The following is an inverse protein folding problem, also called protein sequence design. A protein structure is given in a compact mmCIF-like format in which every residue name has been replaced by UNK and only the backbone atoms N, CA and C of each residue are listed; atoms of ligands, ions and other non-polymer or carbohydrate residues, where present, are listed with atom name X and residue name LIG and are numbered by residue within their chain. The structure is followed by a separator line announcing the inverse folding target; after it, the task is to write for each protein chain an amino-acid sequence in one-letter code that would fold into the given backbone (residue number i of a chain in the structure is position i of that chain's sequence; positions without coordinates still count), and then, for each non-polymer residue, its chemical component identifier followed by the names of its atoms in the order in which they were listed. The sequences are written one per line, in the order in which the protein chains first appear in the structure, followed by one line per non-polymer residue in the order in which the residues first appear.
data_IF_705406261129
#
_entry.id   IF_705406261129
#
_cell.length_a   1.000
_cell.length_b   1.000
_cell.length_c   1.000
_cell.angle_alpha   90.00
_cell.angle_beta   90.00
_cell.angle_gamma   90.00
#
_symmetry.space_group_name_H-M   'P 1'
#
loop_
_entity.id
_entity.type
_entity.pdbx_description
1 polymer ?
#
# COMPACT_ATOMS: atom_id res chain seq x y z
N UNK A 1 -10.38 -15.47 2.76
CA UNK A 1 -11.24 -15.92 3.72
C UNK A 1 -11.53 -14.78 4.53
N UNK A 2 -10.63 -14.05 5.03
CA UNK A 2 -10.61 -12.72 6.02
C UNK A 2 -11.67 -11.62 5.40
N UNK A 3 -11.66 -11.14 4.15
CA UNK A 3 -12.15 -10.24 3.71
C UNK A 3 -13.14 -10.27 3.52
N UNK A 4 -13.76 -11.31 2.75
CA UNK A 4 -14.99 -12.22 2.31
C UNK A 4 -16.26 -11.88 4.05
N UNK A 5 -15.45 -12.42 5.47
CA UNK A 5 -15.90 -11.89 6.35
C UNK A 5 -16.30 -11.02 7.24
N UNK A 6 -15.38 -10.28 6.65
CA UNK A 6 -16.06 -8.67 7.25
C UNK A 6 -16.39 -8.15 6.27
N UNK A 7 -16.62 -8.19 4.84
CA UNK A 7 -17.34 -7.52 3.73
C UNK A 7 -18.67 -7.77 3.58
N UNK A 8 -19.08 -9.14 4.28
CA UNK A 8 -20.87 -9.47 4.40
C UNK A 8 -21.39 -8.70 5.29
N UNK A 9 -20.61 -8.12 6.18
CA UNK A 9 -21.54 -7.37 7.41
C UNK A 9 -22.18 -5.77 6.70
N UNK A 10 -23.17 -5.79 6.22
CA UNK A 10 -23.40 -4.37 5.70
C UNK A 10 -23.24 -3.13 6.27
N UNK A 11 -22.55 -3.01 7.43
CA UNK A 11 -21.72 -1.92 8.07
C UNK A 11 -20.35 -1.57 8.06
N UNK A 12 -20.10 -2.39 7.37
CA UNK A 12 -18.18 -2.65 6.34
C UNK A 12 -18.63 -2.53 5.00
N UNK A 13 -19.22 -3.26 4.29
CA UNK A 13 -19.52 -3.68 3.00
C UNK A 13 -18.16 -3.93 2.06
N UNK A 14 -18.24 -4.35 1.17
CA UNK A 14 -16.96 -4.80 0.37
C UNK A 14 -15.95 -3.68 -0.23
N UNK A 15 -16.46 -3.09 -0.44
CA UNK A 15 -15.52 -1.46 -0.82
C UNK A 15 -13.97 -1.22 -0.31
N UNK A 16 -13.27 -0.79 -1.09
CA UNK A 16 -12.04 -0.04 -0.46
C UNK A 16 -11.45 -0.84 0.77
N UNK A 17 -11.78 -2.29 1.01
CA UNK A 17 -11.23 -3.14 1.98
C UNK A 17 -10.13 -4.11 1.16
N UNK A 18 -9.43 -4.02 0.30
CA UNK A 18 -8.53 -4.94 -0.71
C UNK A 18 -7.14 -4.39 -0.13
N UNK A 19 -5.96 -4.95 0.25
CA UNK A 19 -5.28 -5.12 0.70
C UNK A 19 -4.12 -5.34 -0.92
N UNK A 20 -3.17 -4.67 -0.43
CA UNK A 20 -1.99 -4.03 -1.48
C UNK A 20 -0.90 -3.28 -1.29
N UNK A 21 -0.31 -2.89 -2.31
CA UNK A 21 1.20 -2.45 -1.90
C UNK A 21 1.18 -1.25 -1.54
N UNK A 22 -0.07 -0.69 -1.37
CA UNK A 22 -0.37 0.82 -0.53
C UNK A 22 -1.00 1.45 -1.09
N UNK A 23 -1.86 2.72 -0.82
CA UNK A 23 -2.78 3.74 -1.98
C UNK A 23 -1.84 4.88 -2.14
N UNK A 24 -2.53 4.87 -3.96
CA UNK A 24 -1.19 6.21 -4.47
C UNK A 24 -1.80 7.25 -4.60
N UNK A 25 -1.87 8.05 -5.94
CA UNK A 25 -2.28 9.05 -6.83
C UNK A 25 -2.12 10.32 -6.40
N UNK A 26 -2.37 11.49 -6.64
CA UNK A 26 -2.52 12.94 -5.90
C UNK A 26 -3.44 13.15 -4.72
N UNK A 27 -4.79 13.13 -5.11
CA UNK A 27 -5.67 13.25 -4.31
C UNK A 27 -5.42 12.86 -2.72
N UNK A 28 -5.62 11.46 -2.44
CA UNK A 28 -5.89 10.76 -1.40
C UNK A 28 -4.48 11.08 -0.49
N UNK A 29 -3.24 11.25 -0.45
CA UNK A 29 -2.50 11.65 -0.14
C UNK A 29 -1.79 12.66 0.69
N UNK A 30 -2.94 13.49 -0.34
CA UNK A 30 -2.69 15.37 -0.20
C UNK A 30 -3.75 15.25 0.51
N UNK A 31 -4.74 14.49 0.56
CA UNK A 31 -6.44 15.21 1.10
C UNK A 31 -5.79 14.59 3.06
N UNK A 32 -5.11 13.60 3.24
CA UNK A 32 -4.73 12.74 4.64
C UNK A 32 -3.83 13.57 5.16
N UNK A 33 -2.68 14.09 4.28
CA UNK A 33 -1.53 15.11 5.06
C UNK A 33 -2.48 16.59 5.30
N UNK A 34 -3.22 17.16 4.57
CA UNK A 34 -3.49 18.51 4.67
C UNK A 34 -4.88 18.24 5.77
N UNK A 35 -5.59 17.24 6.02
CA UNK A 35 -6.44 17.18 7.47
C UNK A 35 -5.51 16.64 8.62
N UNK A 36 -3.96 15.99 8.29
CA UNK A 36 -3.04 16.32 9.36
C UNK A 36 -3.26 17.36 10.28
N UNK A 37 -2.63 18.35 9.01
CA UNK A 37 -1.80 19.67 9.27
C UNK A 37 -2.94 20.21 9.90
N UNK A 38 -4.47 20.51 9.57
CA UNK A 38 -5.23 21.40 9.93
C UNK A 38 -5.54 20.73 11.10
N UNK A 39 -5.61 19.74 11.32
CA UNK A 39 -5.88 19.21 12.68
C UNK A 39 -4.69 19.91 13.73
N UNK A 40 -3.47 19.78 13.52
CA UNK A 40 -2.20 20.25 13.92
C UNK A 40 -2.40 21.80 14.30
N UNK A 41 -2.75 22.70 13.46
CA UNK A 41 -3.27 24.35 13.78
C UNK A 41 -4.49 24.39 14.33
N UNK A 42 -5.26 23.26 15.22
CA UNK A 42 -6.12 23.26 16.60
C UNK A 42 -5.59 22.55 17.46
N UNK A 43 -4.35 22.18 17.77
CA UNK A 43 -3.61 21.59 18.71
C UNK A 43 -4.44 20.56 18.92
N UNK A 44 -4.65 19.71 17.41
CA UNK A 44 -5.67 18.32 17.93
C UNK A 44 -4.85 17.08 17.16
N UNK A 45 -4.54 16.04 17.97
CA UNK A 45 -3.47 14.99 17.24
C UNK A 45 -4.33 14.16 16.85
N UNK A 46 -4.10 14.21 15.17
CA UNK A 46 -4.68 13.28 14.53
C UNK A 46 -4.21 11.86 14.27
N UNK A 47 -4.17 11.17 15.61
CA UNK A 47 -2.99 9.93 15.99
C UNK A 47 -3.66 8.78 14.77
N UNK A 48 -4.93 8.62 14.65
CA UNK A 48 -5.29 7.71 13.63
C UNK A 48 -4.78 7.84 12.10
N UNK A 49 -4.97 8.87 11.67
CA UNK A 49 -4.71 9.58 9.97
C UNK A 49 -3.35 9.59 10.51
N UNK A 50 -2.52 10.04 10.92
CA UNK A 50 -1.08 9.50 11.39
C UNK A 50 -0.46 8.51 11.13
N UNK A 51 -1.14 7.26 11.83
CA UNK A 51 -1.02 5.60 11.80
C UNK A 51 -1.65 5.29 10.34
N UNK A 52 -2.11 5.65 9.79
CA UNK A 52 -2.91 5.55 8.49
C UNK A 52 -1.89 5.72 7.59
N UNK A 53 -1.51 6.66 7.41
CA UNK A 53 -0.26 7.70 6.35
C UNK A 53 1.29 6.64 7.16
N UNK A 54 1.67 6.28 8.15
CA UNK A 54 2.84 5.75 8.32
C UNK A 54 2.93 4.11 8.10
N UNK A 55 1.39 3.64 8.32
CA UNK A 55 1.32 2.46 7.47
C UNK A 55 1.47 2.41 5.84
N UNK A 56 0.49 3.00 5.31
CA UNK A 56 0.71 2.90 4.42
C UNK A 56 2.54 3.48 3.38
N UNK A 57 3.21 4.42 4.07
CA UNK A 57 4.85 4.32 3.94
C UNK A 57 5.23 3.44 3.87
N UNK A 58 5.48 2.38 4.97
CA UNK A 58 5.79 0.97 5.41
C UNK A 58 5.63 -0.03 4.30
N UNK A 59 3.97 0.06 3.82
CA UNK A 59 3.43 -0.95 2.90
C UNK A 59 3.74 -0.85 1.66
N UNK A 60 4.02 0.67 0.78
CA UNK A 60 5.09 0.80 -0.19
C UNK A 60 6.52 0.11 -0.48
N UNK A 61 7.17 -0.31 0.54
CA UNK A 61 8.22 -0.61 0.47
C UNK A 61 8.30 -2.39 0.96
N UNK A 62 7.46 -3.12 1.17
CA UNK A 62 6.85 -4.69 1.71
C UNK A 62 7.07 -5.21 0.00
N UNK A 63 6.75 -4.83 -1.17
CA UNK A 63 7.03 -5.62 -2.32
C UNK A 63 8.63 -6.02 -2.87
N UNK A 64 9.28 -4.15 -2.23
CA UNK A 64 10.87 -4.10 -2.54
C UNK A 64 11.48 -5.10 -1.72
N UNK A 65 10.95 -5.31 -0.29
CA UNK A 65 11.79 -6.48 0.74
C UNK A 65 11.66 -7.56 0.77
N UNK A 66 10.43 -7.93 -0.04
CA UNK A 66 9.86 -9.53 -0.42
C UNK A 66 10.88 -10.05 -1.82
N UNK A 67 11.03 -9.38 -2.56
CA UNK A 67 11.78 -9.33 -4.07
C UNK A 67 13.15 -9.71 -3.81
N UNK A 68 13.86 -8.44 -2.06
CA UNK A 68 15.22 -8.69 -2.18
C UNK A 68 15.69 -9.90 -0.89
N UNK A 69 14.88 -10.85 -0.48
CA UNK A 69 14.51 -11.80 0.38
C UNK A 69 14.60 -12.62 -0.14
N UNK A 70 13.76 -12.68 -1.06
CA UNK A 70 13.67 -13.91 -2.41
C UNK A 70 14.85 -14.11 -3.51
N UNK A 71 15.64 -13.04 -3.64
CA UNK A 71 16.93 -13.21 -4.34
C UNK A 71 17.81 -13.27 -3.53
N UNK A 72 18.06 -13.30 -2.09
CA UNK A 72 18.79 -13.41 -0.87
C UNK A 72 19.43 -12.34 -1.29
N UNK A 73 19.26 -10.96 -1.48
CA UNK A 73 19.84 -9.61 -2.10
C UNK A 73 20.18 -9.79 -3.19
N UNK A 74 20.84 -10.64 -3.97
CA UNK A 74 21.56 -10.82 -4.93
C UNK A 74 21.00 -10.21 -6.58
N UNK A 75 19.86 -8.67 -6.48
CA UNK A 75 19.77 -8.28 -7.26
C UNK A 75 20.31 -7.87 -9.43
N UNK A 76 21.98 -7.72 -8.63
CA UNK A 76 22.72 -7.66 -9.86
C UNK A 76 22.28 -8.19 -11.25
N UNK A 77 22.08 -7.78 -12.13
CA UNK A 77 22.05 -8.53 -13.21
C UNK A 77 20.99 -9.21 -13.52
N UNK A 78 19.68 -8.76 -12.97
CA UNK A 78 18.39 -9.07 -13.15
C UNK A 78 17.56 -8.21 -13.56
N UNK A 79 16.62 -8.29 -14.61
CA UNK A 79 15.81 -7.82 -15.39
C UNK A 79 14.15 -7.98 -14.77
N UNK A 80 13.43 -6.88 -14.27
CA UNK A 80 12.67 -6.73 -13.41
C UNK A 80 11.09 -6.27 -14.72
N UNK A 81 10.06 -7.24 -15.00
CA UNK A 81 8.61 -6.29 -15.85
C UNK A 81 8.63 -6.08 -14.31
N UNK A 82 7.46 -4.82 -13.76
CA UNK A 82 6.42 -4.45 -13.31
C UNK A 82 5.08 -4.35 -14.24
N UNK A 83 4.30 -4.67 -13.73
CA UNK A 83 2.74 -4.91 -14.27
C UNK A 83 2.25 -4.60 -13.47
N UNK A 84 1.16 -3.12 -13.72
CA UNK A 84 0.28 -2.39 -12.66
C UNK A 84 0.55 -0.76 -12.86
N UNK A 85 -0.41 0.04 -12.97
CA UNK A 85 -0.77 1.38 -12.97
C UNK A 85 -0.83 1.57 -11.71
N UNK A 86 0.35 2.98 -11.43
CA UNK A 86 -0.07 3.71 -9.90
C UNK A 86 -1.37 4.35 -9.03
N UNK A 87 -2.70 3.97 -9.90
CA UNK A 87 -3.86 3.45 -9.23
C UNK A 87 -3.99 2.35 -8.78
N UNK A 88 -3.64 1.34 -9.20
CA UNK A 88 -4.16 0.23 -8.86
C UNK A 88 -3.30 -0.43 -7.30
N UNK A 89 -4.00 -0.87 -6.75
CA UNK A 89 -3.62 -1.98 -5.54
C UNK A 89 -3.02 -2.78 -5.63
N UNK A 90 -2.99 -3.03 -6.12
CA UNK A 90 -2.09 -5.07 -7.21
C UNK A 90 -0.92 -3.84 -7.92
N UNK A 91 0.14 -4.50 -7.75
CA UNK A 91 1.61 -4.19 -8.14
C UNK A 91 2.14 -5.82 -8.24
N UNK A 92 2.36 -6.38 -9.46
CA UNK A 92 3.43 -7.67 -9.89
C UNK A 92 4.56 -7.09 -10.63
N UNK A 93 5.72 -7.77 -9.93
CA UNK A 93 6.92 -7.53 -10.65
C UNK A 93 7.47 -9.53 -11.03
N UNK A 94 7.91 -9.26 -12.40
CA UNK A 94 8.14 -10.59 -12.91
C UNK A 94 9.66 -10.58 -12.90
N UNK A 95 10.36 -11.74 -12.75
CA UNK A 95 11.81 -11.91 -13.32
C UNK A 95 11.70 -12.92 -14.19
N UNK A 96 12.24 -13.30 -15.28
CA UNK A 96 12.37 -14.43 -15.92
C UNK A 96 11.57 -15.79 -15.83
N UNK A 97 10.00 -15.50 -15.73
CA UNK A 97 9.44 -16.73 -15.30
C UNK A 97 9.08 -16.90 -13.78
N UNK A 98 9.30 -16.08 -12.86
CA UNK A 98 8.85 -15.81 -11.51
C UNK A 98 8.11 -14.53 -11.27
N UNK A 99 7.43 -15.31 -10.70
CA UNK A 99 6.38 -13.47 -10.25
C UNK A 99 6.37 -13.35 -8.54
N UNK A 100 6.61 -12.17 -8.65
CA UNK A 100 6.88 -12.24 -7.28
C UNK A 100 5.68 -11.49 -6.68
N UNK A 101 4.79 -11.33 -5.46
CA UNK A 101 3.90 -10.27 -5.09
C UNK A 101 4.05 -10.50 -3.86
#
# INVERSE_FOLDING_TARGET
MVRQGIGSDPRIGYHFIYPGVGYGGSCFPKDVQALIRTAGDIDFDAKLLKAVEARNQEQKTTLFAKIHRHFEGQLAGKTFAVWGSLSSQTLMICVKHQVVC
#
